data_IF_678028994412
#
_entry.id   IF_678028994412
#
_cell.length_a   1.000
_cell.length_b   1.000
_cell.length_c   1.000
_cell.angle_alpha   90.00
_cell.angle_beta   90.00
_cell.angle_gamma   90.00
#
_symmetry.space_group_name_H-M   'P 1'
#
loop_
_entity.id
_entity.type
_entity.pdbx_description
1 polymer ?
#
# COMPACT_ATOMS: atom_id res chain seq x y z
N UNK A 1 17.79 -1.00 27.02
CA UNK A 1 16.58 -0.07 27.19
C UNK A 1 17.52 1.65 26.84
N UNK A 2 17.76 1.36 25.23
CA UNK A 2 18.63 2.53 24.57
C UNK A 2 17.72 3.22 23.54
N UNK A 3 16.79 2.87 22.99
CA UNK A 3 16.16 3.92 21.90
C UNK A 3 14.73 3.65 22.11
N UNK A 4 14.40 4.77 22.78
CA UNK A 4 13.05 5.26 23.11
C UNK A 4 13.38 6.69 23.48
N UNK A 5 12.23 7.25 22.73
CA UNK A 5 12.18 9.17 22.80
C UNK A 5 11.00 9.16 23.62
N UNK A 6 10.92 9.94 24.24
CA UNK A 6 9.66 10.57 24.95
C UNK A 6 8.91 12.02 24.26
N UNK A 7 7.94 11.96 24.06
CA UNK A 7 7.10 12.48 23.48
C UNK A 7 5.78 13.00 23.74
N UNK A 8 5.55 14.27 23.42
CA UNK A 8 4.05 14.38 24.04
C UNK A 8 3.03 14.52 23.26
N UNK A 9 1.84 14.05 23.61
CA UNK A 9 0.49 13.46 22.71
C UNK A 9 -0.47 14.31 23.44
N UNK A 10 -0.82 15.16 22.82
CA UNK A 10 -2.24 15.56 22.59
C UNK A 10 -3.63 14.54 22.74
N UNK A 11 -4.63 14.24 23.58
CA UNK A 11 -5.50 12.82 23.28
C UNK A 11 -7.14 13.71 23.56
N UNK A 12 -7.57 13.61 23.12
CA UNK A 12 -9.23 13.81 22.83
C UNK A 12 -9.50 13.10 24.45
N UNK A 13 -10.18 14.00 25.33
CA UNK A 13 -10.38 13.44 27.10
C UNK A 13 -11.02 12.37 26.39
N UNK A 14 -12.09 12.51 26.18
CA UNK A 14 -13.23 11.12 25.96
C UNK A 14 -12.52 9.33 25.48
N UNK A 15 -11.90 9.67 24.67
CA UNK A 15 -10.56 8.72 24.12
C UNK A 15 -9.54 8.57 24.90
N UNK A 16 -8.85 9.16 26.11
CA UNK A 16 -8.26 8.54 26.99
C UNK A 16 -8.86 8.24 28.33
N UNK A 17 -9.77 8.63 28.38
CA UNK A 17 -10.47 7.53 29.60
C UNK A 17 -11.12 6.56 29.12
N UNK A 18 -11.38 6.40 27.98
CA UNK A 18 -11.41 4.64 27.41
C UNK A 18 -10.29 3.77 27.41
N UNK A 19 -9.39 4.36 26.77
CA UNK A 19 -7.63 3.85 26.76
C UNK A 19 -7.54 3.30 28.25
N UNK A 20 -7.70 4.11 29.43
CA UNK A 20 -7.30 4.29 30.75
C UNK A 20 -8.05 2.87 31.19
N UNK A 21 -9.36 2.56 30.71
CA UNK A 21 -10.48 1.97 31.34
C UNK A 21 -10.31 0.53 30.30
N UNK A 22 -9.64 0.39 29.51
CA UNK A 22 -9.73 -0.79 28.99
C UNK A 22 -8.18 -1.31 28.54
N UNK A 23 -7.06 -0.55 29.15
CA UNK A 23 -5.49 -0.75 28.97
C UNK A 23 -5.25 -0.79 30.24
N UNK A 24 -4.42 -1.39 31.15
CA UNK A 24 -3.64 -1.63 32.06
C UNK A 24 -2.71 -0.65 32.66
N UNK A 25 -2.41 -0.16 33.57
CA UNK A 25 -0.98 0.99 33.56
C UNK A 25 0.30 0.00 33.19
N UNK A 26 0.70 0.78 32.77
CA UNK A 26 2.27 0.22 32.70
C UNK A 26 2.36 -0.47 30.76
N UNK A 27 0.64 -0.57 30.19
CA UNK A 27 0.94 -1.50 28.90
C UNK A 27 0.46 -0.36 27.70
N UNK A 28 0.03 1.16 28.56
CA UNK A 28 -0.56 1.98 27.42
C UNK A 28 0.42 2.63 26.21
N UNK A 29 1.61 3.15 26.98
CA UNK A 29 2.74 3.44 25.82
C UNK A 29 3.19 2.58 25.04
N UNK A 30 3.44 1.15 25.16
CA UNK A 30 3.55 -0.14 24.09
C UNK A 30 2.34 -0.22 22.76
N UNK A 31 0.62 -0.22 23.52
CA UNK A 31 -0.42 -0.27 22.72
C UNK A 31 -0.06 0.94 21.59
N UNK A 32 -0.32 1.94 21.98
CA UNK A 32 -0.41 3.41 21.82
C UNK A 32 1.42 3.56 20.60
N UNK A 33 2.44 2.65 20.86
CA UNK A 33 3.59 2.70 19.87
C UNK A 33 2.97 1.34 18.84
N UNK A 34 2.21 0.04 18.97
CA UNK A 34 1.64 -0.54 18.30
C UNK A 34 1.08 0.43 17.17
N UNK A 35 -0.36 0.59 17.32
CA UNK A 35 -1.30 1.26 16.63
C UNK A 35 -0.53 2.09 16.06
N UNK A 36 0.31 2.95 16.60
CA UNK A 36 1.10 3.93 15.84
C UNK A 36 1.81 3.19 14.24
N UNK A 37 2.55 2.19 14.83
CA UNK A 37 3.21 1.43 13.74
C UNK A 37 2.49 0.70 12.82
N UNK A 38 1.17 0.45 13.38
CA UNK A 38 0.36 -0.42 12.39
C UNK A 38 0.08 0.53 11.37
N UNK A 39 -0.65 1.99 11.73
CA UNK A 39 -1.14 2.95 11.04
C UNK A 39 -0.18 3.55 10.31
N UNK A 40 1.33 3.69 10.56
CA UNK A 40 2.41 3.80 9.26
C UNK A 40 2.62 2.89 8.04
N UNK A 41 2.43 1.48 8.98
CA UNK A 41 2.32 0.82 7.42
C UNK A 41 1.38 0.70 6.71
N UNK A 42 -0.09 0.97 7.26
CA UNK A 42 -1.20 0.64 6.45
C UNK A 42 -0.91 2.21 5.27
N UNK A 43 -0.48 3.16 5.89
CA UNK A 43 -0.29 4.50 5.03
C UNK A 43 0.99 3.81 3.70
N UNK A 44 2.01 3.53 4.03
CA UNK A 44 3.10 3.36 3.60
C UNK A 44 2.48 2.17 2.47
N UNK A 45 1.75 1.23 2.42
CA UNK A 45 1.12 0.24 1.56
C UNK A 45 -0.11 1.09 0.68
N UNK A 46 -0.78 1.94 1.30
CA UNK A 46 -1.56 2.86 -0.15
C UNK A 46 -0.56 3.70 -0.99
N UNK A 47 0.50 4.25 0.03
CA UNK A 47 1.03 5.09 -0.88
C UNK A 47 1.70 4.25 -2.40
N UNK A 48 1.77 3.35 -2.49
CA UNK A 48 2.42 2.58 -3.60
C UNK A 48 0.86 2.35 -4.87
N UNK A 49 -0.21 2.40 -3.83
CA UNK A 49 -1.40 1.96 -4.43
C UNK A 49 -1.81 3.53 -5.24
N UNK A 50 -1.38 4.89 -4.20
CA UNK A 50 -1.96 5.62 -4.91
C UNK A 50 -0.99 6.61 -5.99
N UNK A 51 0.86 6.23 -6.30
CA UNK A 51 1.55 6.11 -7.03
C UNK A 51 0.74 5.63 -8.63
N UNK A 52 0.47 4.53 -8.18
CA UNK A 52 0.62 3.19 -9.36
C UNK A 52 -1.37 4.20 -9.84
N UNK A 53 -2.54 4.43 -8.87
CA UNK A 53 -3.19 5.17 -9.41
C UNK A 53 -3.11 6.67 -10.38
N UNK A 54 -2.44 7.41 -9.83
CA UNK A 54 -1.79 8.19 -10.36
C UNK A 54 -1.18 8.01 -11.80
N UNK A 55 -0.06 7.24 -11.97
CA UNK A 55 0.42 6.63 -13.11
C UNK A 55 -0.45 6.37 -13.68
N UNK A 56 -1.82 5.51 -13.28
CA UNK A 56 -2.76 4.96 -14.47
C UNK A 56 -3.53 6.10 -15.16
N UNK A 57 -3.78 7.42 -14.38
CA UNK A 57 -4.86 8.35 -14.56
C UNK A 57 -3.67 9.39 -15.67
N UNK A 58 -2.39 9.25 -15.41
CA UNK A 58 -1.45 10.45 -16.44
C UNK A 58 -1.67 9.44 -17.81
N UNK A 59 -1.38 7.90 -17.71
CA UNK A 59 -1.47 7.24 -18.90
C UNK A 59 -2.97 7.46 -19.59
N UNK A 60 -3.97 7.48 -19.01
CA UNK A 60 -5.32 7.27 -19.75
C UNK A 60 -5.39 8.42 -19.95
N UNK A 61 -5.00 9.87 -19.50
CA UNK A 61 -5.03 11.41 -19.84
C UNK A 61 -4.36 11.22 -21.21
N UNK A 62 -3.09 10.74 -21.19
CA UNK A 62 -2.04 10.75 -22.58
C UNK A 62 -2.08 10.19 -23.71
N UNK A 63 -2.90 8.82 -23.47
CA UNK A 63 -3.13 7.64 -24.50
C UNK A 63 -4.53 7.17 -24.46
N UNK A 64 -5.20 7.90 -23.60
CA UNK A 64 -6.77 7.29 -24.09
C UNK A 64 -7.06 5.94 -23.38
N UNK A 65 -8.26 5.49 -23.55
CA UNK A 65 -8.64 3.79 -23.08
C UNK A 65 -7.95 3.22 -24.25
N UNK A 66 -6.58 2.38 -24.29
CA UNK A 66 -6.21 1.56 -24.91
C UNK A 66 -6.49 0.54 -25.29
N UNK A 67 -7.37 -0.11 -26.48
CA UNK A 67 -7.91 -1.00 -26.59
C UNK A 67 -7.51 -2.36 -25.97
N UNK A 68 -8.24 -3.31 -25.80
CA UNK A 68 -7.64 -4.68 -24.98
C UNK A 68 -7.10 -5.56 -26.28
N UNK A 69 -5.14 -5.51 -26.71
CA UNK A 69 -4.41 -6.12 -27.19
C UNK A 69 -3.92 -7.47 -26.94
N UNK A 70 -4.55 -7.91 -26.14
CA UNK A 70 -3.86 -8.92 -25.55
C UNK A 70 -3.68 -10.65 -26.15
N UNK A 71 -4.93 -10.39 -26.75
CA UNK A 71 -5.30 -11.75 -28.32
C UNK A 71 -4.05 -11.16 -29.53
N UNK A 72 -4.12 -10.23 -30.04
CA UNK A 72 -3.08 -9.46 -30.48
C UNK A 72 -1.71 -10.43 -30.38
N UNK A 73 -1.16 -9.71 -29.15
CA UNK A 73 0.09 -10.35 -28.35
C UNK A 73 0.14 -11.38 -28.65
N UNK A 74 -0.78 -12.33 -27.73
CA UNK A 74 -1.10 -13.54 -28.02
C UNK A 74 -0.48 -14.13 -29.61
N UNK A 75 -0.86 -13.51 -30.02
CA UNK A 75 -0.76 -14.16 -31.51
C UNK A 75 0.57 -14.20 -32.49
N UNK A 76 0.84 -13.20 -31.88
CA UNK A 76 2.47 -12.21 -32.64
C UNK A 76 3.42 -13.12 -31.57
N UNK A 77 3.11 -13.59 -30.34
CA UNK A 77 4.14 -14.54 -30.05
C UNK A 77 3.85 -15.88 -29.98
N UNK A 78 2.70 -16.25 -30.43
CA UNK A 78 2.65 -17.96 -31.05
C UNK A 78 3.41 -18.15 -32.19
N UNK A 79 3.28 -16.88 -33.48
CA UNK A 79 3.64 -16.62 -34.68
C UNK A 79 5.66 -17.20 -34.40
N UNK A 80 6.04 -15.82 -33.49
CA UNK A 80 7.67 -15.90 -33.50
C UNK A 80 8.19 -17.13 -32.05
N UNK A 81 7.41 -17.89 -31.49
CA UNK A 81 7.52 -19.20 -31.14
C UNK A 81 7.82 -20.25 -32.03
N UNK A 82 6.50 -20.60 -33.29
CA UNK A 82 6.54 -21.37 -34.28
C UNK A 82 7.84 -20.87 -35.48
N UNK A 83 8.08 -19.55 -35.73
CA UNK A 83 9.13 -19.17 -36.60
C UNK A 83 10.80 -19.58 -35.56
N UNK A 84 11.10 -19.58 -34.54
CA UNK A 84 11.90 -20.34 -33.75
C UNK A 84 12.08 -21.53 -33.46
N UNK A 85 10.78 -22.97 -33.71
CA UNK A 85 10.99 -23.92 -32.77
C UNK A 85 10.83 -24.34 -34.31
N UNK A 86 10.39 -24.14 -35.64
CA UNK A 86 10.65 -24.68 -36.73
C UNK A 86 9.65 -25.35 -36.85
N UNK A 87 8.42 -25.69 -36.08
CA UNK A 87 7.35 -26.46 -36.56
C UNK A 87 6.11 -25.65 -36.77
N UNK A 88 6.26 -25.85 -38.21
CA UNK A 88 4.63 -25.72 -39.09
C UNK A 88 4.10 -27.26 -38.81
#
# INVERSE_FOLDING_TARGET
MGDTVRVTLVFPRALWEEIRRRIPPGQRSRVIAEAAERELRRRQRMESVERLRALQRELQAKYGQLPDSSEDIRRMREERDAELTGLR
#
